data_IF_021851967080
#
_entry.id   IF_021851967080
#
_cell.length_a   1.000
_cell.length_b   1.000
_cell.length_c   1.000
_cell.angle_alpha   90.00
_cell.angle_beta   90.00
_cell.angle_gamma   90.00
#
_symmetry.space_group_name_H-M   'P 1'
#
loop_
_entity.id
_entity.type
_entity.pdbx_description
1 polymer ?
#
# COMPACT_ATOMS: atom_id res chain seq x y z
N UNK A 1 -14.32 -3.48 -0.20
CA UNK A 1 -13.56 -4.78 0.15
C UNK A 1 -13.56 -5.93 -0.48
N UNK A 2 -12.71 -6.91 -0.80
CA UNK A 2 -12.88 -8.26 -2.05
C UNK A 2 -13.10 -9.30 -0.91
N UNK A 3 -12.77 -9.53 0.62
CA UNK A 3 -13.69 -10.72 0.90
C UNK A 3 -14.41 -9.81 2.04
N UNK A 4 -15.57 -11.06 2.57
CA UNK A 4 -16.19 -10.75 3.57
C UNK A 4 -16.57 -12.52 4.12
N UNK A 5 -17.43 -12.19 5.40
CA UNK A 5 -17.37 -13.73 6.16
C UNK A 5 -19.17 -13.67 5.51
N UNK A 6 -19.01 -15.07 4.94
CA UNK A 6 -20.55 -15.70 4.50
C UNK A 6 -21.17 -16.07 5.97
N UNK A 7 -22.02 -15.91 6.47
CA UNK A 7 -22.93 -15.96 7.37
C UNK A 7 -23.39 -17.38 7.94
N UNK A 8 -23.46 -18.33 6.67
CA UNK A 8 -23.84 -19.40 6.66
C UNK A 8 -23.08 -20.71 7.46
N UNK A 9 -21.79 -20.18 7.05
CA UNK A 9 -21.02 -20.94 7.52
C UNK A 9 -19.65 -20.67 7.96
N UNK A 10 -19.71 -19.08 8.16
CA UNK A 10 -18.68 -18.36 8.70
C UNK A 10 -17.16 -18.55 8.13
N UNK A 11 -17.63 -18.96 6.45
CA UNK A 11 -15.90 -19.00 5.81
C UNK A 11 -15.98 -17.87 5.55
N UNK A 12 -14.50 -17.37 5.34
CA UNK A 12 -14.36 -16.50 4.52
C UNK A 12 -14.30 -16.39 3.18
N UNK A 13 -14.96 -15.31 2.25
CA UNK A 13 -15.26 -15.67 0.97
C UNK A 13 -14.78 -14.25 0.06
N UNK A 14 -14.49 -15.02 -1.01
CA UNK A 14 -13.95 -13.89 -2.04
C UNK A 14 -15.06 -13.51 -3.16
N UNK A 15 -15.49 -12.08 -3.58
CA UNK A 15 -16.18 -11.69 -3.97
C UNK A 15 -16.52 -12.29 -5.72
N UNK A 16 -15.55 -12.43 -6.06
CA UNK A 16 -15.45 -13.17 -7.25
C UNK A 16 -16.19 -14.65 -7.18
N UNK A 17 -15.75 -15.71 -6.18
CA UNK A 17 -16.44 -16.40 -5.99
C UNK A 17 -17.88 -16.78 -6.01
N UNK A 18 -18.42 -15.82 -5.27
CA UNK A 18 -20.00 -15.54 -4.61
C UNK A 18 -21.10 -15.01 -5.50
N UNK A 19 -22.15 -16.06 -5.18
CA UNK A 19 -23.21 -14.96 -5.83
C UNK A 19 -23.95 -14.32 -5.00
N UNK A 20 -24.75 -13.52 -5.35
CA UNK A 20 -25.84 -12.64 -4.55
C UNK A 20 -26.93 -13.73 -3.38
N UNK A 21 -27.36 -14.88 -4.07
CA UNK A 21 -28.19 -15.59 -3.33
C UNK A 21 -27.36 -16.73 -2.09
N UNK A 22 -25.67 -16.78 -2.22
CA UNK A 22 -25.58 -17.14 -1.27
C UNK A 22 -24.99 -16.61 -0.13
N UNK A 23 -25.42 -14.87 0.12
CA UNK A 23 -25.44 -14.45 1.45
C UNK A 23 -26.54 -15.12 2.54
N UNK A 24 -26.40 -14.57 3.86
CA UNK A 24 -25.63 -12.80 3.92
C UNK A 24 -24.31 -12.89 4.06
N UNK A 25 -24.00 -11.81 3.90
CA UNK A 25 -22.63 -11.56 4.00
C UNK A 25 -22.32 -10.60 5.18
N UNK A 26 -21.00 -11.04 5.76
CA UNK A 26 -20.57 -9.80 6.72
C UNK A 26 -19.23 -9.05 6.97
N UNK A 27 -19.34 -7.98 7.18
CA UNK A 27 -17.82 -7.65 7.47
C UNK A 27 -16.52 -8.43 8.18
N UNK A 28 -15.67 -8.68 7.92
CA UNK A 28 -15.01 -9.34 8.90
C UNK A 28 -14.43 -8.63 10.02
N UNK A 29 -14.26 -7.49 9.93
CA UNK A 29 -13.69 -6.31 11.00
C UNK A 29 -14.78 -5.69 11.94
N UNK A 30 -16.47 -5.32 11.62
CA UNK A 30 -17.08 -4.61 12.30
C UNK A 30 -18.40 -5.59 12.51
N UNK A 31 -18.83 -7.17 11.43
CA UNK A 31 -19.41 -7.96 11.73
C UNK A 31 -20.88 -7.23 10.90
N UNK A 32 -20.95 -5.94 10.88
CA UNK A 32 -22.29 -5.37 9.68
C UNK A 32 -22.36 -5.92 8.69
N UNK A 33 -23.60 -6.00 8.47
CA UNK A 33 -23.76 -6.75 7.11
C UNK A 33 -23.20 -5.72 5.60
N UNK A 34 -23.03 -6.74 4.84
CA UNK A 34 -22.26 -6.34 3.66
C UNK A 34 -23.31 -6.58 2.55
N UNK A 35 -23.02 -5.93 1.61
CA UNK A 35 -23.84 -6.20 0.10
C UNK A 35 -23.01 -6.89 -0.94
N UNK A 36 -23.09 -7.90 -1.46
CA UNK A 36 -22.30 -8.14 -2.70
C UNK A 36 -22.27 -6.96 -4.11
N UNK A 37 -21.66 -6.79 -4.52
CA UNK A 37 -21.67 -5.71 -5.93
C UNK A 37 -21.00 -6.57 -6.81
N UNK A 38 -21.76 -7.22 -7.97
CA UNK A 38 -21.30 -7.86 -8.76
C UNK A 38 -21.39 -6.39 -10.31
N UNK A 39 -20.45 -6.61 -11.05
CA UNK A 39 -20.72 -6.00 -12.12
C UNK A 39 -19.98 -6.19 -13.35
N UNK A 40 -20.55 -6.47 -14.72
CA UNK A 40 -19.85 -6.75 -15.79
C UNK A 40 -18.06 -6.29 -15.93
N UNK A 41 -18.18 -5.04 -15.82
CA UNK A 41 -16.71 -4.43 -16.26
C UNK A 41 -15.75 -3.58 -15.21
N UNK A 42 -16.34 -4.02 -13.55
CA UNK A 42 -15.93 -3.67 -12.49
C UNK A 42 -15.74 -4.83 -11.53
N UNK A 43 -14.40 -4.75 -10.61
CA UNK A 43 -14.13 -5.54 -9.75
C UNK A 43 -14.91 -5.87 -9.05
N UNK A 44 -15.61 -6.96 -8.83
CA UNK A 44 -16.62 -7.91 -7.68
C UNK A 44 -16.09 -7.72 -6.51
N UNK A 45 -16.58 -6.95 -5.49
CA UNK A 45 -17.10 -6.39 -4.20
C UNK A 45 -18.10 -6.42 -3.19
N UNK A 46 -17.69 -6.44 -1.80
CA UNK A 46 -18.59 -6.41 -0.83
C UNK A 46 -18.47 -4.62 -0.23
N UNK A 47 -19.45 -4.12 0.02
CA UNK A 47 -19.80 -2.90 0.66
C UNK A 47 -20.81 -2.71 2.17
N UNK A 48 -20.20 -2.09 2.32
CA UNK A 48 -21.25 -1.91 3.83
C UNK A 48 -22.49 -1.04 3.41
N UNK A 49 -23.52 -1.05 3.86
CA UNK A 49 -25.02 -0.41 3.52
C UNK A 49 -24.42 0.77 4.88
N UNK A 50 -25.22 2.08 4.21
CA UNK A 50 -25.18 3.43 5.17
C UNK A 50 -26.16 2.93 6.41
N UNK A 51 -25.40 3.74 6.98
CA UNK A 51 -24.54 4.88 7.67
C UNK A 51 -23.11 4.11 8.10
N UNK A 52 -21.91 4.49 7.05
CA UNK A 52 -21.14 3.43 6.99
C UNK A 52 -20.30 3.80 8.27
N UNK A 53 -20.04 3.04 9.36
CA UNK A 53 -19.00 3.44 10.63
C UNK A 53 -17.62 3.00 10.66
N UNK A 54 -17.64 1.76 10.00
CA UNK A 54 -16.64 0.64 9.84
C UNK A 54 -15.24 1.32 9.15
N UNK A 55 -14.48 1.46 9.67
CA UNK A 55 -12.93 2.22 8.83
C UNK A 55 -12.41 1.31 7.78
N UNK A 56 -12.38 0.28 7.65
CA UNK A 56 -12.56 -0.63 6.31
C UNK A 56 -13.83 -0.51 5.86
N UNK A 57 -14.83 -0.01 5.61
CA UNK A 57 -15.72 0.24 4.81
C UNK A 57 -15.76 1.40 3.79
N UNK A 58 -15.02 2.09 3.96
CA UNK A 58 -15.44 3.31 3.14
C UNK A 58 -14.37 3.91 2.14
N UNK A 59 -14.69 4.24 0.97
CA UNK A 59 -13.68 5.22 -0.03
C UNK A 59 -12.45 4.09 -0.64
N UNK A 60 -12.64 2.86 -1.30
CA UNK A 60 -12.05 1.94 -1.33
C UNK A 60 -12.05 2.41 -3.45
N UNK A 61 -11.01 2.78 -3.88
CA UNK A 61 -11.34 3.10 -5.83
C UNK A 61 -11.76 2.34 -5.89
N UNK A 62 -12.21 1.88 -7.58
CA UNK A 62 -12.12 0.92 -8.34
C UNK A 62 -10.71 0.00 -8.83
N UNK A 63 -9.63 1.35 -8.88
CA UNK A 63 -8.47 1.31 -9.41
C UNK A 63 -7.56 0.72 -7.93
N UNK A 64 -7.95 0.84 -6.80
CA UNK A 64 -7.11 0.36 -5.77
C UNK A 64 -7.55 -1.42 -5.73
N UNK A 65 -9.04 -1.28 -6.03
CA UNK A 65 -9.25 -3.38 -5.95
C UNK A 65 -8.84 -3.98 -6.76
N UNK A 66 -8.49 -3.44 -7.95
CA UNK A 66 -7.82 -4.04 -9.28
C UNK A 66 -6.24 -3.79 -9.01
N UNK A 67 -5.65 -3.06 -8.07
CA UNK A 67 -4.25 -3.32 -7.77
C UNK A 67 -4.15 -4.17 -6.97
N UNK A 68 -5.08 -4.80 -5.67
CA UNK A 68 -4.83 -5.45 -5.01
C UNK A 68 -4.76 -7.06 -5.53
N UNK A 69 -6.27 -7.21 -6.26
CA UNK A 69 -6.45 -8.23 -7.36
C UNK A 69 -5.29 -8.79 -7.90
N UNK A 70 -4.63 -7.90 -8.93
CA UNK A 70 -3.81 -8.44 -10.06
C UNK A 70 -2.83 -8.75 -9.30
N UNK A 71 -2.31 -8.24 -7.74
CA UNK A 71 -0.90 -8.60 -7.27
C UNK A 71 -1.64 -10.09 -6.51
N UNK A 72 -2.39 -10.07 -6.34
CA UNK A 72 -2.91 -10.95 -5.36
C UNK A 72 -2.73 -12.60 -6.29
N UNK A 73 -3.28 -12.49 -7.74
CA UNK A 73 -4.21 -13.24 -8.61
C UNK A 73 -2.12 -13.71 -9.44
N UNK A 74 -1.51 -12.42 -9.21
CA UNK A 74 0.12 -12.60 -9.82
C UNK A 74 1.19 -13.50 -9.07
N UNK A 75 0.34 -13.38 -7.81
CA UNK A 75 1.74 -13.65 -6.64
C UNK A 75 1.03 -15.03 -6.48
N UNK A 76 -0.40 -15.50 -5.91
CA UNK A 76 -0.73 -16.67 -5.80
C UNK A 76 -0.28 -17.76 -6.71
N UNK A 77 0.39 -17.65 -8.04
CA UNK A 77 0.84 -18.20 -8.94
C UNK A 77 2.15 -18.57 -9.06
N UNK A 78 3.07 -18.08 -8.64
CA UNK A 78 4.37 -17.39 -8.99
C UNK A 78 5.34 -18.60 -7.75
N UNK A 79 5.79 -19.37 -7.89
CA UNK A 79 6.62 -20.61 -7.22
C UNK A 79 7.35 -20.20 -5.93
N UNK A 80 8.01 -18.68 -6.11
CA UNK A 80 8.51 -17.99 -4.48
C UNK A 80 7.50 -17.71 -3.77
N UNK A 81 6.38 -17.90 -3.78
CA UNK A 81 5.31 -17.70 -3.19
C UNK A 81 4.27 -19.03 -2.51
N UNK A 82 4.24 -18.64 -1.14
CA UNK A 82 3.48 -19.59 -0.59
C UNK A 82 2.04 -18.90 0.00
N UNK A 83 1.50 -19.42 0.35
CA UNK A 83 0.31 -18.93 1.14
C UNK A 83 -0.40 -17.45 1.17
N UNK A 84 -0.27 -17.11 -0.10
CA UNK A 84 -1.14 -15.62 -0.50
C UNK A 84 -2.62 -15.59 -0.47
N UNK A 85 -2.75 -14.61 0.37
CA UNK A 85 -4.31 -13.95 0.80
C UNK A 85 -4.08 -12.59 0.47
N UNK A 86 -5.72 -12.41 0.03
CA UNK A 86 -5.84 -11.08 0.00
C UNK A 86 -6.43 -10.48 1.37
N UNK A 87 -6.44 -9.78 1.92
CA UNK A 87 -7.42 -8.85 2.51
C UNK A 87 -7.28 -10.12 4.26
N UNK A 88 -6.44 -10.30 4.76
CA UNK A 88 -5.57 -11.51 5.46
C UNK A 88 -5.86 -10.61 7.20
N UNK A 89 -6.92 -11.08 8.27
CA UNK A 89 -6.61 -10.61 9.16
C UNK A 89 -5.57 -11.31 10.11
N UNK A 90 -4.48 -10.15 10.61
CA UNK A 90 -3.22 -10.52 11.48
C UNK A 90 -4.07 -10.00 13.13
N UNK A 91 -4.76 -9.87 13.50
CA UNK A 91 -5.57 -9.03 14.23
C UNK A 91 -5.55 -7.83 14.46
N UNK A 92 -4.34 -6.90 14.51
CA UNK A 92 -3.95 -5.47 14.70
C UNK A 92 -3.95 -5.01 13.52
N UNK A 93 -3.54 -6.05 12.36
CA UNK A 93 -3.91 -5.26 10.84
C UNK A 93 -4.09 -6.10 9.91
N UNK A 94 -4.32 -5.74 8.67
CA UNK A 94 -5.36 -6.49 7.81
C UNK A 94 -4.47 -6.19 6.55
N UNK A 95 -3.58 -6.41 6.16
CA UNK A 95 -2.80 -5.97 4.52
C UNK A 95 -4.00 -6.29 3.53
N UNK A 96 -3.43 -5.88 2.84
CA UNK A 96 -4.16 -5.87 1.51
C UNK A 96 -3.75 -6.75 0.56
N UNK A 97 -2.21 -7.48 0.71
CA UNK A 97 -1.83 -9.06 0.15
C UNK A 97 -0.74 -9.06 1.25
N UNK A 98 -0.74 -10.44 1.37
CA UNK A 98 0.04 -11.07 2.75
C UNK A 98 0.55 -12.93 1.93
N UNK A 99 1.10 -13.42 2.73
CA UNK A 99 1.81 -14.25 2.17
C UNK A 99 3.38 -15.07 2.84
N UNK A 100 3.74 -15.62 1.95
CA UNK A 100 5.11 -15.86 2.26
C UNK A 100 6.28 -15.88 1.34
N UNK A 101 7.25 -15.60 1.54
CA UNK A 101 8.18 -14.87 -0.47
C UNK A 101 9.78 -15.71 0.28
N UNK A 102 9.74 -16.57 -0.14
CA UNK A 102 10.90 -17.90 -0.29
C UNK A 102 11.11 -17.90 1.42
N UNK A 103 9.78 -18.39 2.09
CA UNK A 103 9.78 -18.62 3.72
C UNK A 103 9.52 -17.38 4.13
N UNK A 104 10.37 -16.49 3.59
CA UNK A 104 9.56 -15.19 4.85
C UNK A 104 8.82 -14.21 4.93
N UNK A 105 8.05 -13.85 5.67
CA UNK A 105 6.19 -13.50 6.10
C UNK A 105 6.29 -12.25 5.18
N UNK A 106 5.29 -11.67 4.65
CA UNK A 106 5.74 -10.49 3.73
C UNK A 106 4.13 -10.02 4.03
N UNK A 107 3.88 -8.56 3.60
CA UNK A 107 2.49 -7.66 3.32
C UNK A 107 2.80 -6.95 2.42
N UNK A 108 1.69 -6.44 1.64
CA UNK A 108 1.74 -5.37 1.01
C UNK A 108 0.38 -4.87 0.85
N UNK A 109 0.86 -3.67 1.53
CA UNK A 109 -0.31 -2.72 1.91
C UNK A 109 0.05 -1.59 0.23
N UNK A 110 -1.06 -1.60 -0.17
CA UNK A 110 -1.58 -0.15 -1.48
C UNK A 110 -2.40 0.81 -0.67
N UNK A 111 -1.29 1.88 -0.51
CA UNK A 111 -2.07 3.10 -0.37
C UNK A 111 -2.58 4.52 -1.60
N UNK A 112 -3.60 5.12 -1.49
CA UNK A 112 -4.23 5.86 -1.94
C UNK A 112 -4.28 7.53 -1.40
N UNK A 113 -4.95 7.15 -0.35
CA UNK A 113 -5.69 8.15 0.66
C UNK A 113 -4.52 8.83 1.24
N UNK A 114 -5.13 10.10 2.25
CA UNK A 114 -3.69 10.49 3.18
C UNK A 114 -4.19 9.62 4.46
N UNK A 115 -2.49 8.98 4.56
CA UNK A 115 -2.45 8.31 6.11
C UNK A 115 -1.88 9.26 6.58
N UNK A 116 -2.06 9.43 7.96
CA UNK A 116 -1.22 10.70 9.12
C UNK A 116 0.25 9.58 9.29
N UNK A 117 1.06 10.53 10.10
CA UNK A 117 1.86 9.93 10.30
C UNK A 117 1.64 8.99 11.30
N UNK A 118 1.12 8.57 12.66
CA UNK A 118 0.64 7.94 13.71
C UNK A 118 0.44 6.72 12.88
N UNK A 119 -0.81 6.74 12.01
CA UNK A 119 -1.31 5.55 11.43
C UNK A 119 -0.21 4.61 10.37
N UNK A 120 0.74 5.09 9.81
CA UNK A 120 1.33 4.20 8.98
C UNK A 120 2.68 3.90 10.15
N UNK A 121 3.35 4.73 11.07
CA UNK A 121 4.27 4.52 11.48
C UNK A 121 3.39 3.24 12.94
N UNK A 122 2.29 3.33 13.26
CA UNK A 122 2.07 2.37 14.28
C UNK A 122 1.21 0.59 13.34
N UNK A 123 1.23 1.08 11.70
CA UNK A 123 0.64 -0.39 11.44
C UNK A 123 2.35 -0.70 10.66
N UNK A 124 3.10 0.36 10.49
CA UNK A 124 4.74 -0.72 10.43
C UNK A 124 4.84 -1.48 11.56
N UNK A 125 5.01 -0.48 13.20
CA UNK A 125 5.60 -1.50 14.29
C UNK A 125 4.85 -2.56 14.49
N UNK A 126 3.85 -2.40 14.15
CA UNK A 126 2.80 -4.05 13.91
C UNK A 126 2.98 -5.26 13.34
N UNK A 127 3.33 -4.57 12.06
CA UNK A 127 3.94 -5.70 10.99
C UNK A 127 5.27 -6.38 11.93
N UNK A 128 6.34 -5.38 12.10
CA UNK A 128 7.53 -5.54 12.66
C UNK A 128 7.38 -6.46 14.02
N UNK A 129 6.69 -6.20 15.10
CA UNK A 129 6.51 -6.77 16.09
C UNK A 129 5.56 -8.53 15.62
N UNK A 130 5.24 -8.50 14.51
CA UNK A 130 4.43 -10.02 13.81
C UNK A 130 5.57 -10.70 12.96
N UNK A 131 7.09 -10.00 13.03
CA UNK A 131 8.02 -10.68 12.11
C UNK A 131 7.96 -10.02 10.74
N UNK A 132 6.92 -9.68 9.79
CA UNK A 132 6.37 -9.68 8.86
C UNK A 132 7.15 -8.41 8.28
N UNK A 133 7.51 -8.41 6.99
CA UNK A 133 8.32 -7.65 6.28
C UNK A 133 6.75 -7.01 5.15
N UNK A 134 7.06 -5.70 5.81
CA UNK A 134 5.97 -4.86 4.57
C UNK A 134 6.19 -4.59 3.48
N UNK A 135 5.45 -3.92 2.48
CA UNK A 135 6.26 -3.27 1.24
C UNK A 135 4.75 -2.23 1.33
N UNK A 136 5.09 -0.92 1.22
CA UNK A 136 3.92 0.12 1.20
C UNK A 136 4.27 0.79 -0.22
N UNK A 137 3.19 0.48 -1.44
CA UNK A 137 3.21 0.87 -2.44
C UNK A 137 1.86 2.03 -2.53
N UNK A 138 2.30 2.68 -3.52
CA UNK A 138 1.27 3.53 -4.18
C UNK A 138 0.39 3.32 -5.13
N UNK A 139 -0.57 4.00 -5.91
CA UNK A 139 -0.82 4.04 -7.55
C UNK A 139 0.05 4.75 -8.03
N UNK A 140 0.06 4.25 -8.75
CA UNK A 140 0.84 5.72 -10.47
C UNK A 140 -0.24 6.34 -10.37
N UNK A 141 0.85 7.74 -10.43
CA UNK A 141 -0.18 9.09 -11.40
C UNK A 141 0.55 9.66 -12.03
N UNK A 142 0.01 10.39 -13.05
CA UNK A 142 0.59 11.68 -13.94
C UNK A 142 1.10 12.22 -13.33
N UNK A 143 1.17 12.93 -12.10
CA UNK A 143 1.72 14.59 -11.70
C UNK A 143 3.03 13.51 -11.28
N UNK A 144 3.57 12.27 -11.36
CA UNK A 144 4.74 12.07 -10.63
C UNK A 144 5.92 12.50 -12.13
N UNK A 145 5.22 12.67 -13.33
CA UNK A 145 6.12 12.76 -14.73
C UNK A 145 6.11 14.53 -14.77
N UNK A 146 5.67 15.43 -14.01
CA UNK A 146 6.00 16.80 -14.13
C UNK A 146 7.04 16.89 -13.30
N UNK A 147 7.56 18.27 -13.58
CA UNK A 147 9.00 18.61 -12.87
C UNK A 147 8.81 18.88 -11.74
N UNK A 148 7.79 18.93 -11.07
CA UNK A 148 7.70 19.67 -9.34
C UNK A 148 6.64 18.86 -8.86
N UNK A 149 6.90 18.24 -8.09
CA UNK A 149 6.19 17.64 -6.98
C UNK A 149 5.69 17.52 -5.94
N UNK A 150 4.25 17.66 -5.12
CA UNK A 150 4.34 17.66 -4.09
C UNK A 150 3.71 16.50 -3.04
N UNK A 151 4.92 15.76 -2.78
CA UNK A 151 4.72 14.66 -1.75
C UNK A 151 3.54 14.76 -0.48
N UNK A 152 2.53 13.69 -0.76
CA UNK A 152 1.89 13.42 0.35
C UNK A 152 2.85 13.57 1.78
N UNK A 153 2.21 13.75 2.73
CA UNK A 153 3.20 13.25 4.21
C UNK A 153 3.13 11.70 4.49
N UNK A 154 2.38 10.96 4.59
CA UNK A 154 2.97 9.79 4.23
C UNK A 154 4.02 8.70 2.56
N UNK A 155 3.99 9.79 1.86
CA UNK A 155 4.88 9.63 0.71
C UNK A 155 6.12 10.02 1.24
N UNK A 156 6.31 11.32 2.22
CA UNK A 156 7.62 11.28 2.63
C UNK A 156 8.62 10.56 3.44
N UNK A 157 7.10 9.73 4.36
CA UNK A 157 7.35 8.80 4.92
C UNK A 157 8.11 7.54 4.75
N UNK A 158 7.20 7.39 3.47
CA UNK A 158 8.13 5.76 3.09
C UNK A 158 9.17 5.81 1.89
N UNK A 159 9.51 7.50 1.78
CA UNK A 159 10.78 7.84 1.04
C UNK A 159 11.62 7.48 1.95
N UNK A 160 11.56 8.16 3.15
CA UNK A 160 12.74 7.77 4.20
C UNK A 160 13.22 6.41 4.58
N UNK A 161 11.76 5.69 4.71
CA UNK A 161 11.88 4.50 5.65
C UNK A 161 12.55 3.54 4.33
N UNK A 162 12.15 3.72 3.44
CA UNK A 162 12.76 3.19 2.36
C UNK A 162 14.09 3.91 1.84
N UNK A 163 14.60 4.29 2.25
CA UNK A 163 16.10 4.37 1.96
C UNK A 163 15.66 5.55 0.84
N UNK A 164 14.99 6.85 0.19
CA UNK A 164 14.82 7.22 -0.60
C UNK A 164 13.66 6.53 -1.62
N UNK A 165 13.06 5.80 -1.64
CA UNK A 165 12.89 5.20 -2.30
C UNK A 165 10.52 4.98 -2.07
N UNK A 166 10.29 5.29 -3.23
CA UNK A 166 8.67 4.96 -3.04
C UNK A 166 8.15 4.12 -4.00
N UNK A 167 7.33 3.01 -4.13
CA UNK A 167 7.56 2.61 -5.34
C UNK A 167 5.55 2.76 -5.58
N UNK A 168 5.57 3.12 -6.37
CA UNK A 168 4.43 3.19 -7.61
C UNK A 168 4.20 2.12 -8.18
N UNK A 169 2.64 1.47 -7.95
CA UNK A 169 2.47 0.36 -8.99
C UNK A 169 1.57 0.87 -10.25
N UNK A 170 2.31 0.38 -11.26
CA UNK A 170 1.83 0.56 -12.83
C UNK A 170 0.50 -0.50 -13.19
N UNK A 171 0.78 -1.69 -13.71
CA UNK A 171 0.16 -2.94 -13.78
C UNK A 171 0.87 -4.17 -13.72
N UNK A 172 0.16 -5.44 -13.16
CA UNK A 172 0.57 -6.28 -13.26
C UNK A 172 1.19 -6.56 -11.86
N UNK A 173 2.33 -7.31 -11.91
CA UNK A 173 3.00 -6.84 -10.89
C UNK A 173 4.21 -5.82 -10.88
N UNK A 174 4.59 -4.99 -11.95
CA UNK A 174 5.13 -4.21 -11.97
C UNK A 174 4.99 -2.87 -11.33
N UNK A 175 5.90 -2.71 -10.10
CA UNK A 175 6.16 -0.99 -9.68
C UNK A 175 7.58 -0.54 -10.46
N UNK A 176 7.24 1.02 -10.24
CA UNK A 176 8.46 1.90 -10.63
C UNK A 176 8.46 2.75 -9.29
N UNK A 177 9.95 2.26 -8.68
CA UNK A 177 10.72 3.25 -7.36
C UNK A 177 10.81 4.99 -8.13
N UNK A 178 10.91 5.50 -7.03
CA UNK A 178 10.68 7.02 -7.31
C UNK A 178 11.32 8.01 -6.22
N UNK A 179 12.31 8.62 -6.11
CA UNK A 179 13.34 9.40 -5.27
C UNK A 179 12.72 10.40 -5.65
N UNK A 180 12.85 11.49 -4.63
CA UNK A 180 12.03 12.88 -4.70
C UNK A 180 13.24 13.57 -4.34
N UNK A 181 13.98 13.91 -5.25
CA UNK A 181 14.86 14.87 -5.26
C UNK A 181 14.39 16.20 -4.78
N UNK A 182 15.66 17.28 -4.22
CA UNK A 182 15.07 18.98 -3.91
C UNK A 182 16.15 19.62 -4.73
N UNK A 183 14.93 20.48 -5.28
CA UNK A 183 15.46 21.46 -6.30
C UNK A 183 14.77 22.63 -5.58
N UNK A 184 16.16 23.49 -5.81
CA UNK A 184 15.88 25.13 -5.05
C UNK A 184 15.37 25.86 -6.18
N UNK A 185 14.56 27.03 -6.16
CA UNK A 185 14.68 28.35 -7.42
C UNK A 185 14.66 29.11 -6.28
N UNK A 186 15.54 29.98 -6.87
CA UNK A 186 15.57 31.47 -6.64
C UNK A 186 14.76 32.27 -7.28
N UNK A 187 13.61 32.63 -6.47
CA UNK A 187 12.95 33.82 -6.85
C UNK A 187 12.94 35.24 -6.82
N UNK A 188 13.57 35.88 -7.74
CA UNK A 188 13.92 37.65 -7.18
C UNK A 188 12.17 37.89 -6.65
N UNK A 189 12.66 38.44 -5.56
CA UNK A 189 11.79 39.49 -5.42
C UNK A 189 11.87 41.01 -5.24
N UNK A 190 11.02 41.97 -5.58
CA UNK A 190 11.03 43.17 -5.45
C UNK A 190 11.58 43.97 -3.98
N UNK A 191 12.49 44.13 -3.36
CA UNK A 191 12.91 43.94 -2.28
C UNK A 191 13.37 42.98 -1.17
N UNK A 192 13.77 43.35 -0.24
CA UNK A 192 15.03 42.82 0.63
C UNK A 192 14.73 41.02 1.41
N UNK A 193 13.77 40.77 0.85
CA UNK A 193 14.11 39.02 1.36
C UNK A 193 13.99 37.86 -0.11
N UNK A 194 15.20 37.32 -0.27
CA UNK A 194 15.36 36.43 -1.21
C UNK A 194 14.24 35.56 -0.62
N UNK A 195 13.27 34.74 -1.54
CA UNK A 195 12.57 34.08 -1.48
C UNK A 195 13.00 32.50 -2.05
N UNK A 196 13.33 31.77 -1.31
CA UNK A 196 13.55 30.30 -1.84
C UNK A 196 12.59 29.70 -2.04
N UNK A 197 12.10 28.85 -3.34
CA UNK A 197 11.20 27.84 -3.54
C UNK A 197 11.79 26.71 -3.05
N UNK A 198 11.55 26.16 -2.32
CA UNK A 198 11.85 24.64 -2.47
C UNK A 198 11.26 23.39 -3.22
N UNK A 199 10.97 22.69 -3.90
CA UNK A 199 10.51 21.90 -4.53
C UNK A 199 10.95 20.56 -4.88
N UNK A 200 9.98 19.10 -4.79
CA UNK A 200 10.38 17.91 -5.17
C UNK A 200 10.43 17.90 -6.44
N UNK A 201 11.55 17.08 -7.06
CA UNK A 201 11.24 17.06 -8.42
C UNK A 201 11.44 15.15 -8.45
N UNK A 202 10.79 14.41 -8.98
CA UNK A 202 10.36 12.87 -9.21
C UNK A 202 11.41 12.57 -9.61
N UNK A 203 11.85 11.56 -9.49
CA UNK A 203 13.01 10.53 -10.44
C UNK A 203 13.14 9.09 -10.63
N UNK A 204 12.57 8.78 -11.64
CA UNK A 204 12.30 7.15 -11.41
C UNK A 204 13.40 6.36 -11.37
N UNK A 205 13.34 5.30 -11.15
CA UNK A 205 13.89 4.23 -11.13
C UNK A 205 13.84 2.89 -12.15
N UNK A 206 14.20 2.65 -12.61
CA UNK A 206 13.61 1.24 -13.69
C UNK A 206 12.16 0.11 -12.74
N UNK A 207 12.10 -0.31 -13.80
CA UNK A 207 10.49 -0.99 -13.26
C UNK A 207 11.30 -2.44 -12.58
N UNK A 208 10.81 -2.73 -11.66
CA UNK A 208 10.67 -3.61 -10.87
C UNK A 208 9.52 -4.57 -10.71
N UNK A 209 9.63 -5.93 -10.66
CA UNK A 209 8.95 -6.91 -10.41
C UNK A 209 8.76 -7.21 -8.86
N UNK A 210 7.70 -7.23 -8.12
CA UNK A 210 7.37 -7.73 -7.10
C UNK A 210 7.54 -9.49 -7.15
N UNK A 211 7.59 -9.75 -7.88
CA UNK A 211 7.73 -11.37 -7.83
C UNK A 211 9.29 -11.69 -8.29
N UNK A 212 10.10 -10.86 -8.44
CA UNK A 212 12.01 -10.87 -8.53
C UNK A 212 12.42 -10.12 -7.77
N UNK A 213 12.37 -9.22 -7.18
CA UNK A 213 13.33 -7.99 -6.97
C UNK A 213 13.79 -7.26 -5.96
N UNK A 214 12.61 -7.96 -4.73
CA UNK A 214 12.64 -7.47 -3.60
C UNK A 214 13.26 -8.29 -2.37
N UNK A 215 14.22 -8.28 -1.63
CA UNK A 215 14.58 -8.91 -0.18
C UNK A 215 13.90 -8.24 0.74
N UNK A 216 14.30 -8.92 1.96
CA UNK A 216 14.10 -8.40 2.99
C UNK A 216 14.95 -7.44 3.80
N UNK A 217 14.81 -6.15 4.54
CA UNK A 217 15.44 -5.35 5.25
C UNK A 217 14.96 -4.80 6.48
N UNK A 218 15.72 -5.61 7.58
CA UNK A 218 15.65 -4.78 8.80
C UNK A 218 15.59 -3.42 9.43
N UNK A 219 15.42 -2.77 9.77
CA UNK A 219 15.71 -1.79 10.58
C UNK A 219 15.42 -2.05 11.43
N UNK A 220 16.73 -2.31 13.01
CA UNK A 220 16.57 -2.76 14.22
C UNK A 220 16.47 -1.75 14.91
N UNK A 221 16.85 -0.18 14.62
CA UNK A 221 16.64 0.57 15.64
C UNK A 221 15.79 1.78 14.79
N UNK A 222 15.22 2.54 15.97
CA UNK A 222 14.05 3.47 15.72
C UNK A 222 15.11 4.66 15.32
N UNK A 223 14.40 5.70 13.95
CA UNK A 223 15.09 6.57 13.17
C UNK A 223 13.93 7.54 13.79
N UNK A 224 14.93 9.08 14.13
CA UNK A 224 13.95 10.17 14.88
C UNK A 224 14.51 11.60 14.20
N UNK A 225 14.19 11.93 13.65
CA UNK A 225 14.22 13.55 13.54
C UNK A 225 13.59 14.79 14.36
N UNK A 226 13.37 15.74 13.98
CA UNK A 226 12.28 16.86 14.51
C UNK A 226 11.19 16.47 13.70
N UNK A 227 11.16 16.12 12.73
CA UNK A 227 9.88 15.56 11.62
C UNK A 227 9.16 14.53 11.36
N UNK A 228 9.78 13.40 11.60
CA UNK A 228 10.03 12.39 11.13
C UNK A 228 10.34 10.95 12.45
N UNK A 229 9.63 10.19 12.78
CA UNK A 229 9.88 8.75 13.29
C UNK A 229 9.76 7.82 12.52
N UNK A 230 10.80 6.91 12.09
CA UNK A 230 10.38 5.58 11.68
C UNK A 230 10.93 4.40 12.68
N UNK A 231 10.02 3.65 13.54
CA UNK A 231 10.05 3.02 14.29
C UNK A 231 10.95 1.20 13.55
N UNK A 232 11.33 1.05 14.65
CA UNK A 232 11.57 -0.41 14.38
C UNK A 232 10.65 -1.16 13.19
N UNK A 233 11.80 -1.45 12.19
CA UNK A 233 10.92 -1.74 10.97
C UNK A 233 11.54 -3.12 9.73
N UNK A 234 10.78 -3.93 9.31
CA UNK A 234 10.94 -5.05 8.31
C UNK A 234 10.32 -4.70 6.90
N UNK A 235 11.40 -4.30 6.31
CA UNK A 235 10.94 -3.56 4.83
C UNK A 235 11.24 -4.33 3.76
N UNK A 236 10.21 -4.79 2.63
CA UNK A 236 10.80 -5.24 1.55
C UNK A 236 11.26 -4.18 0.35
N UNK A 237 12.51 -4.18 0.47
CA UNK A 237 12.75 -3.34 -0.85
C UNK A 237 13.74 -3.77 -1.70
N UNK A 238 13.76 -3.39 -3.41
CA UNK A 238 14.47 -3.81 -4.44
C UNK A 238 15.56 -3.85 -4.01
N UNK A 239 16.40 -4.59 -4.64
CA UNK A 239 17.75 -4.52 -5.13
C UNK A 239 18.54 -3.54 -5.93
N UNK A 240 17.55 -2.65 -6.30
CA UNK A 240 18.31 -1.73 -7.57
C UNK A 240 19.43 -0.61 -6.86
N UNK A 241 20.62 -0.77 -7.60
CA UNK A 241 21.32 0.64 -7.40
C UNK A 241 20.86 2.11 -6.75
N UNK A 242 21.21 2.69 -5.98
CA UNK A 242 21.71 4.42 -5.75
C UNK A 242 21.04 5.00 -8.00
N UNK A 243 19.95 5.50 -7.62
CA UNK A 243 19.83 5.99 -9.48
C UNK A 243 20.06 7.54 -9.44
N UNK A 244 19.89 8.24 -8.21
CA UNK A 244 19.58 9.45 -7.92
C UNK A 244 21.00 10.56 -7.49
#
# INVERSE_FOLDING_TARGET
>A
MLCAIRQSDRQKVAAWDQHKNDGPFSCPFCIEETILKKWTMKVHHFAHKPPITCEYGGGESERHRECKLTIYDGLRHHQRFLDVEIERSLGTVRPDVSGFMGGVPFAIEVQISALTMEQIVSRTSEYAKKGIYVLWLALYQAALEESRYSPRVWEKWVHAAYFGRVYYWVRGLEVIPYHFGEYIEFVESCGYKKLFKRFRVPKPGRAVSLAGSFIPRHRAVEWRSRKLVIPESRLLIDTQPIWW
#
